data_IF_440719903168
#
_entry.id   IF_440719903168
#
_cell.length_a   1.000
_cell.length_b   1.000
_cell.length_c   1.000
_cell.angle_alpha   90.00
_cell.angle_beta   90.00
_cell.angle_gamma   90.00
#
_symmetry.space_group_name_H-M   'P 1'
#
loop_
_entity.id
_entity.type
_entity.pdbx_description
1 polymer ?
#
# COMPACT_ATOMS: atom_id res chain seq x y z
N UNK A 1 11.15 16.39 -0.29
CA UNK A 1 11.76 15.29 -0.71
C UNK A 1 12.23 15.40 -2.61
N UNK A 2 11.13 16.52 -3.26
CA UNK A 2 11.64 17.09 -4.43
C UNK A 2 12.76 17.96 -4.79
N UNK A 3 13.19 18.55 -3.54
CA UNK A 3 13.65 19.54 -3.03
C UNK A 3 15.20 18.44 -3.04
N UNK A 4 15.42 17.53 -2.78
CA UNK A 4 16.08 16.27 -2.39
C UNK A 4 16.26 15.84 -3.54
N UNK A 5 15.95 15.84 -4.53
CA UNK A 5 16.11 15.62 -5.72
C UNK A 5 15.01 13.87 -6.82
N UNK A 6 14.50 13.65 -5.33
CA UNK A 6 13.49 12.54 -5.86
C UNK A 6 12.22 13.09 -7.24
N UNK A 7 12.55 12.14 -7.84
CA UNK A 7 11.86 12.24 -8.86
C UNK A 7 10.11 12.19 -8.59
N UNK A 8 9.85 10.34 -8.52
CA UNK A 8 8.58 10.02 -7.91
C UNK A 8 8.10 9.98 -6.37
N UNK A 9 7.29 10.28 -6.00
CA UNK A 9 7.27 9.98 -4.18
C UNK A 9 6.06 9.20 -4.25
N UNK A 10 6.22 8.02 -3.27
CA UNK A 10 5.17 6.90 -3.03
C UNK A 10 4.38 7.54 -1.54
N UNK A 11 3.00 7.60 -1.41
CA UNK A 11 2.11 8.25 -0.94
C UNK A 11 1.66 7.59 -0.62
N UNK A 12 1.34 7.00 1.25
CA UNK A 12 0.01 6.56 1.61
C UNK A 12 0.87 6.29 3.34
N UNK A 13 0.63 6.12 4.43
CA UNK A 13 1.03 5.83 5.61
C UNK A 13 -0.12 5.53 6.63
N UNK A 14 -0.39 4.21 6.97
CA UNK A 14 -1.18 3.74 7.79
C UNK A 14 -2.45 3.06 6.59
N UNK A 15 -3.10 3.27 5.84
CA UNK A 15 -3.99 3.04 4.91
C UNK A 15 -3.87 1.29 4.68
N UNK A 16 -2.67 0.95 4.61
CA UNK A 16 -2.32 -0.47 3.99
C UNK A 16 -3.01 -1.60 4.41
N UNK A 17 -3.59 -2.48 4.30
CA UNK A 17 -4.70 -3.60 4.80
C UNK A 17 -3.96 -4.96 6.25
N UNK A 18 -3.08 -4.51 6.17
CA UNK A 18 -1.44 -5.02 7.02
C UNK A 18 -1.04 -3.93 7.80
N UNK A 19 -1.21 -3.00 7.48
CA UNK A 19 -0.85 -1.88 8.16
C UNK A 19 -0.85 -1.69 9.27
N UNK A 20 -0.50 -1.45 10.75
CA UNK A 20 -0.60 -1.43 11.88
C UNK A 20 -0.10 0.15 12.25
N UNK A 21 0.67 0.62 11.18
CA UNK A 21 0.95 2.29 11.94
C UNK A 21 -0.03 3.08 12.89
N UNK A 22 -1.10 3.10 11.84
CA UNK A 22 -1.74 3.99 12.42
C UNK A 22 -2.59 3.88 14.09
N UNK A 23 -2.54 2.29 14.10
CA UNK A 23 -2.94 1.54 15.51
C UNK A 23 -2.02 1.51 16.44
N UNK A 24 -0.78 1.42 15.99
CA UNK A 24 0.61 1.33 17.23
C UNK A 24 1.05 2.73 17.03
N UNK A 25 1.45 3.70 16.30
CA UNK A 25 2.13 4.75 16.44
C UNK A 25 1.48 5.79 16.83
N UNK A 26 0.11 5.91 16.21
CA UNK A 26 -1.12 6.71 16.43
C UNK A 26 -1.28 7.72 15.23
N UNK A 27 -0.06 7.43 14.23
CA UNK A 27 -0.07 8.24 13.04
C UNK A 27 -0.75 7.63 11.85
N UNK A 28 -1.03 8.53 10.94
CA UNK A 28 -1.81 8.17 9.38
C UNK A 28 -2.19 9.12 8.79
N UNK A 29 -3.00 9.01 7.95
CA UNK A 29 -3.81 10.25 6.92
C UNK A 29 -4.85 9.35 6.75
N UNK A 30 -5.92 9.63 6.15
CA UNK A 30 -6.93 9.23 5.02
C UNK A 30 -6.19 9.44 3.98
N UNK A 31 -6.58 8.14 3.11
CA UNK A 31 -6.03 8.19 1.70
C UNK A 31 -6.08 8.67 0.66
N UNK A 32 -7.02 9.37 0.35
CA UNK A 32 -7.39 9.98 -0.44
C UNK A 32 -6.95 11.51 -0.62
N UNK A 33 -7.19 12.16 1.31
CA UNK A 33 -6.46 13.45 1.48
C UNK A 33 -5.35 13.31 1.21
N UNK A 34 -4.33 12.18 1.66
CA UNK A 34 -3.12 11.88 1.06
C UNK A 34 -2.36 12.22 0.14
N UNK A 35 -3.47 11.69 -1.04
CA UNK A 35 -2.53 11.45 -2.39
C UNK A 35 -3.23 12.88 -2.91
N UNK A 36 -4.21 13.51 -2.54
CA UNK A 36 -4.95 14.46 -3.40
C UNK A 36 -3.94 16.12 -2.86
N UNK A 37 -3.57 16.06 -1.07
CA UNK A 37 -2.40 17.35 -1.07
C UNK A 37 -1.26 16.59 -1.35
N UNK A 38 -0.36 16.11 -1.34
CA UNK A 38 0.55 15.26 -2.16
C UNK A 38 1.01 15.61 -3.41
N UNK A 39 -0.60 15.46 -4.24
CA UNK A 39 -0.58 15.56 -5.64
C UNK A 39 -0.69 17.05 -6.19
N UNK A 40 -0.82 17.88 -5.10
CA UNK A 40 -1.34 19.34 -5.39
C UNK A 40 0.40 20.10 -4.98
N UNK A 41 0.71 19.48 -4.21
CA UNK A 41 2.25 19.46 -4.17
C UNK A 41 3.08 19.53 -4.81
N UNK A 42 3.63 18.26 -6.09
CA UNK A 42 3.92 17.98 -6.89
C UNK A 42 3.64 18.05 -8.20
N UNK A 43 2.56 18.66 -8.35
CA UNK A 43 2.29 19.45 -9.48
C UNK A 43 3.07 20.53 -9.79
N UNK A 44 2.81 21.36 -8.57
CA UNK A 44 3.75 22.27 -8.38
C UNK A 44 5.57 22.98 -8.88
N UNK A 45 5.89 21.40 -8.63
CA UNK A 45 7.05 20.89 -9.34
C UNK A 45 7.44 19.94 -10.08
N UNK A 46 5.89 19.76 -11.05
CA UNK A 46 6.09 18.87 -12.02
C UNK A 46 6.56 17.53 -12.07
N UNK A 47 6.53 17.34 -10.84
CA UNK A 47 6.85 15.91 -10.55
C UNK A 47 5.62 14.69 -9.95
N UNK A 48 5.32 13.58 -10.26
CA UNK A 48 4.54 12.51 -10.14
C UNK A 48 4.49 11.86 -8.68
N UNK A 49 3.52 11.31 -8.69
CA UNK A 49 3.46 10.49 -7.28
C UNK A 49 2.60 9.30 -7.45
N UNK A 50 3.01 8.45 -6.87
CA UNK A 50 2.53 6.58 -6.61
C UNK A 50 1.61 6.57 -5.07
N UNK A 51 -0.02 6.17 -5.83
CA UNK A 51 -0.68 6.00 -4.51
C UNK A 51 -1.03 4.78 -3.95
N UNK A 52 0.23 4.71 -2.52
CA UNK A 52 0.44 3.18 -1.98
C UNK A 52 -1.07 2.88 -0.68
N UNK A 53 -1.44 1.46 -1.00
CA UNK A 53 -2.37 1.52 0.01
C UNK A 53 -3.86 1.78 -0.03
N UNK A 54 -4.31 0.85 0.98
CA UNK A 54 -6.20 0.95 0.69
C UNK A 54 -6.51 1.11 -0.29
N UNK A 55 -6.24 0.35 -1.25
CA UNK A 55 -6.99 -0.15 -2.08
C UNK A 55 -7.36 -1.26 -1.93
N UNK A 56 -9.25 -1.57 -1.92
CA UNK A 56 -9.71 -2.69 -1.63
C UNK A 56 -10.34 -3.08 -3.47
N UNK A 57 -11.12 -2.53 -4.05
CA UNK A 57 -11.53 -2.47 -5.21
C UNK A 57 -11.25 -2.14 -6.46
N UNK A 58 -11.48 -2.35 -7.81
CA UNK A 58 -10.98 -2.09 -8.62
C UNK A 58 -11.97 -0.04 -8.58
N UNK A 59 -12.98 -0.13 -8.30
CA UNK A 59 -12.86 1.63 -7.86
C UNK A 59 -12.61 2.27 -7.03
N UNK A 60 -11.58 1.72 -5.97
CA UNK A 60 -10.58 2.76 -5.08
C UNK A 60 -9.64 3.04 -5.94
N UNK A 61 -9.15 2.24 -7.00
CA UNK A 61 -8.03 2.73 -8.24
C UNK A 61 -8.57 4.41 -9.04
N UNK A 62 -9.85 3.93 -9.83
CA UNK A 62 -10.44 5.08 -9.70
C UNK A 62 -10.18 6.30 -9.51
N UNK A 63 -10.20 5.90 -7.74
CA UNK A 63 -10.45 7.29 -6.55
C UNK A 63 -9.00 7.71 -6.63
N UNK A 64 -7.88 7.06 -6.36
CA UNK A 64 -6.77 7.46 -6.43
C UNK A 64 -5.67 7.87 -7.05
N UNK A 65 -6.35 7.52 -8.67
CA UNK A 65 -5.69 8.19 -9.79
C UNK A 65 -6.59 9.82 -10.06
N UNK A 66 -7.80 9.33 -10.06
CA UNK A 66 -8.66 10.68 -9.84
C UNK A 66 -8.56 11.74 -8.95
N UNK A 67 -7.70 11.75 -8.11
CA UNK A 67 -7.19 11.96 -6.64
C UNK A 67 -5.70 12.86 -7.00
N UNK A 68 -5.60 12.56 -8.03
CA UNK A 68 -3.97 12.94 -8.40
C UNK A 68 -3.13 12.06 -8.55
N UNK A 69 -2.93 10.52 -8.53
CA UNK A 69 -1.87 9.54 -8.26
C UNK A 69 -1.79 9.19 -9.74
N UNK A 70 -0.53 9.03 -10.28
CA UNK A 70 -0.03 8.53 -11.58
C UNK A 70 0.36 7.28 -11.54
N UNK A 71 0.25 6.83 -10.54
CA UNK A 71 -0.11 5.50 -10.48
C UNK A 71 -0.16 4.67 -9.27
N UNK A 72 -0.74 3.23 -8.84
CA UNK A 72 -1.42 2.55 -7.52
C UNK A 72 -0.38 1.77 -7.35
N UNK A 73 0.51 1.61 -6.20
CA UNK A 73 0.87 0.56 -5.50
C UNK A 73 -0.04 -0.41 -5.04
N UNK A 74 -0.08 -1.70 -5.31
CA UNK A 74 -0.96 -2.86 -4.94
C UNK A 74 -0.23 -4.06 -4.44
N UNK A 75 -0.52 -3.96 -2.46
CA UNK A 75 0.00 -5.01 -2.41
C UNK A 75 -1.06 -6.66 -2.07
N UNK A 76 -2.35 -6.83 -1.47
CA UNK A 76 -2.84 -7.52 -0.86
C UNK A 76 -4.06 -7.78 -1.80
N UNK A 77 -4.12 -7.37 -2.81
CA UNK A 77 -5.16 -7.63 -4.13
C UNK A 77 -4.07 -8.59 -5.00
N UNK A 78 -2.95 -8.56 -4.96
CA UNK A 78 -1.63 -8.99 -5.79
C UNK A 78 -1.39 -10.53 -5.05
N UNK A 79 -1.42 -9.99 -3.88
CA UNK A 79 -0.75 -11.28 -3.17
C UNK A 79 -0.73 -12.92 -3.24
N UNK A 80 -2.39 -13.21 -3.68
CA UNK A 80 -3.05 -14.41 -3.65
C UNK A 80 -2.58 -15.20 -5.04
N UNK A 81 -1.98 -14.25 -6.34
CA UNK A 81 -2.22 -15.18 -7.67
C UNK A 81 -1.13 -16.38 -7.69
N UNK A 82 -1.33 -16.51 -9.06
CA UNK A 82 -0.17 -17.70 -9.07
C UNK A 82 1.43 -17.14 -9.18
N UNK A 83 1.44 -15.79 -9.47
CA UNK A 83 2.88 -15.19 -9.81
C UNK A 83 3.36 -14.70 -8.44
N UNK A 84 2.56 -14.18 -7.46
CA UNK A 84 2.99 -14.47 -5.97
C UNK A 84 3.74 -14.82 -5.07
N UNK A 85 5.23 -14.46 -5.03
CA UNK A 85 5.98 -15.41 -4.48
C UNK A 85 5.09 -16.12 -2.95
N UNK A 86 5.95 -17.65 -2.63
CA UNK A 86 5.20 -18.72 -1.41
C UNK A 86 4.55 -19.18 -2.13
N UNK A 87 4.12 -20.33 -0.79
CA UNK A 87 3.59 -21.71 -1.24
C UNK A 87 2.06 -21.70 -0.95
N UNK A 88 1.48 -21.97 -1.80
CA UNK A 88 -0.34 -22.14 -1.48
C UNK A 88 -0.55 -23.25 -0.64
N UNK A 89 -1.43 -22.86 0.51
CA UNK A 89 -1.82 -23.35 1.92
C UNK A 89 -3.33 -23.88 1.56
N UNK A 90 -3.98 -25.14 1.98
CA UNK A 90 -5.16 -25.11 1.84
C UNK A 90 -5.53 -24.72 3.71
N UNK A 91 -6.53 -23.73 4.27
CA UNK A 91 -6.84 -23.75 5.03
C UNK A 91 -8.37 -23.63 5.44
N UNK A 92 -9.57 -24.39 6.09
CA UNK A 92 -10.74 -24.47 6.10
C UNK A 92 -11.13 -24.75 4.92
N UNK A 93 -10.68 -25.66 3.89
CA UNK A 93 -11.41 -25.29 2.64
C UNK A 93 -10.96 -24.58 1.41
N UNK A 94 -10.38 -23.30 1.68
CA UNK A 94 -9.94 -22.88 1.38
C UNK A 94 -8.43 -22.62 1.13
N UNK A 95 -7.94 -22.22 -0.44
CA UNK A 95 -6.93 -21.91 -1.29
C UNK A 95 -6.08 -20.42 -0.24
N UNK A 96 -5.06 -20.71 0.29
CA UNK A 96 -4.51 -19.10 0.62
C UNK A 96 -3.38 -18.91 0.10
N UNK A 97 -2.61 -18.11 -0.15
CA UNK A 97 -0.86 -17.94 0.49
C UNK A 97 -1.18 -16.86 1.83
N UNK A 98 0.24 -17.03 1.93
CA UNK A 98 0.57 -16.04 3.34
C UNK A 98 0.95 -14.87 2.49
N UNK A 99 0.56 -13.73 3.20
CA UNK A 99 1.25 -12.32 2.86
C UNK A 99 1.78 -11.69 4.34
N UNK A 100 3.19 -11.00 4.07
CA UNK A 100 3.93 -10.80 5.18
C UNK A 100 4.31 -9.04 4.51
N UNK A 101 4.50 -8.28 5.23
CA UNK A 101 5.14 -6.76 5.24
C UNK A 101 6.82 -6.78 5.86
N UNK A 102 7.30 -6.12 4.81
CA UNK A 102 8.82 -6.02 5.84
C UNK A 102 8.64 -5.28 7.03
N UNK A 103 7.84 -4.30 7.63
CA UNK A 103 7.90 -4.07 8.84
C UNK A 103 7.24 -4.98 9.87
N UNK A 104 6.62 -6.25 9.59
CA UNK A 104 6.36 -7.53 10.68
C UNK A 104 7.12 -8.39 10.65
N UNK A 105 8.10 -8.37 12.08
CA UNK A 105 8.40 -9.22 12.21
C UNK A 105 7.89 -10.34 12.07
N UNK A 106 8.07 -11.86 11.00
CA UNK A 106 7.84 -12.49 11.65
C UNK A 106 8.92 -13.18 12.36
N UNK A 107 8.81 -13.23 13.75
CA UNK A 107 9.67 -14.14 14.82
C UNK A 107 9.47 -15.77 14.64
N UNK A 108 10.35 -16.30 14.09
CA UNK A 108 10.96 -17.77 13.32
C UNK A 108 10.91 -18.63 15.00
N UNK A 109 9.82 -19.00 14.75
CA UNK A 109 10.10 -20.51 16.17
C UNK A 109 8.94 -19.81 16.88
N UNK A 110 7.47 -20.20 16.71
CA UNK A 110 6.90 -21.99 17.07
C UNK A 110 5.74 -22.02 16.26
N UNK A 111 5.76 -23.19 15.58
CA UNK A 111 4.53 -24.06 15.63
C UNK A 111 4.19 -24.22 17.24
N UNK A 112 3.12 -23.92 18.07
CA UNK A 112 2.45 -24.40 18.49
C UNK A 112 1.24 -24.47 17.86
#
# INVERSE_FOLDING_TARGET
MFEAGADIVKVGIGPGSICTTRVVAGVGVPQITAIYDCATEARKHGKAIIADGGIKYSGDIVKALASGGHAVMLGSLLAGTSESPGETEIFQGRRFKVLSWYGFCRCNGKRK
#
